data_IF_433159157508
#
_entry.id   IF_433159157508
#
_cell.length_a   1.000
_cell.length_b   1.000
_cell.length_c   1.000
_cell.angle_alpha   90.00
_cell.angle_beta   90.00
_cell.angle_gamma   90.00
#
_symmetry.space_group_name_H-M   'P 1'
#
loop_
_entity.id
_entity.type
_entity.pdbx_description
1 polymer ?
#
# COMPACT_ATOMS: atom_id res chain seq x y z
N UNK A 1 -16.81 -0.27 -70.67
CA UNK A 1 -16.62 -0.51 -69.40
C UNK A 1 -16.81 0.03 -68.38
N UNK A 2 -17.72 -0.04 -67.57
CA UNK A 2 -18.01 0.94 -66.32
C UNK A 2 -17.45 1.22 -65.05
N UNK A 3 -16.06 1.81 -65.07
CA UNK A 3 -15.34 2.58 -64.44
C UNK A 3 -16.10 2.94 -62.79
N UNK A 4 -16.80 3.69 -62.96
CA UNK A 4 -17.70 4.48 -62.17
C UNK A 4 -18.11 4.10 -60.81
N UNK A 5 -18.42 2.61 -60.77
CA UNK A 5 -19.19 1.80 -59.53
C UNK A 5 -17.71 1.90 -58.43
N UNK A 6 -16.51 1.73 -59.30
CA UNK A 6 -15.75 0.93 -58.09
C UNK A 6 -14.82 2.17 -57.75
N UNK A 7 -15.00 3.18 -58.30
CA UNK A 7 -14.43 4.79 -58.05
C UNK A 7 -15.40 5.05 -56.45
N UNK A 8 -16.07 4.86 -56.97
CA UNK A 8 -18.04 5.57 -55.79
C UNK A 8 -17.49 4.57 -54.60
N UNK A 9 -17.54 3.38 -54.76
CA UNK A 9 -17.24 2.71 -53.73
C UNK A 9 -15.98 2.67 -52.77
N UNK A 10 -14.74 2.65 -53.68
CA UNK A 10 -13.60 3.21 -52.77
C UNK A 10 -13.57 4.84 -51.95
N UNK A 11 -14.18 6.04 -52.29
CA UNK A 11 -14.21 6.68 -52.31
C UNK A 11 -15.44 7.14 -50.24
N UNK A 12 -16.15 6.25 -50.67
CA UNK A 12 -17.02 5.83 -49.48
C UNK A 12 -16.51 5.53 -48.66
N UNK A 13 -15.32 4.55 -48.83
CA UNK A 13 -15.15 3.37 -47.78
C UNK A 13 -13.72 4.11 -46.95
N UNK A 14 -12.58 5.00 -48.25
CA UNK A 14 -12.01 5.93 -47.50
C UNK A 14 -12.64 6.90 -46.86
N UNK A 15 -13.75 7.59 -47.28
CA UNK A 15 -14.60 8.56 -46.06
C UNK A 15 -14.99 7.54 -44.48
N UNK A 16 -15.31 6.76 -44.81
CA UNK A 16 -15.67 5.76 -43.71
C UNK A 16 -14.60 5.48 -42.89
N UNK A 17 -13.63 5.08 -43.19
CA UNK A 17 -12.32 4.92 -42.55
C UNK A 17 -11.73 6.55 -41.91
N UNK A 18 -11.42 6.92 -42.57
CA UNK A 18 -11.01 8.61 -42.13
C UNK A 18 -12.19 8.99 -40.88
N UNK A 19 -13.50 9.15 -41.55
CA UNK A 19 -14.48 9.09 -40.39
C UNK A 19 -14.26 8.69 -39.31
N UNK A 20 -14.34 6.99 -39.37
CA UNK A 20 -14.51 5.98 -38.09
C UNK A 20 -13.50 6.20 -37.37
N UNK A 21 -12.16 6.33 -38.29
CA UNK A 21 -10.60 6.58 -37.65
C UNK A 21 -10.29 7.21 -36.47
N UNK A 22 -10.82 8.85 -37.22
CA UNK A 22 -10.92 10.09 -36.41
C UNK A 22 -12.06 10.08 -35.52
N UNK A 23 -12.92 9.12 -35.49
CA UNK A 23 -14.06 9.23 -34.10
C UNK A 23 -13.02 8.55 -33.10
N UNK A 24 -12.68 7.34 -33.56
CA UNK A 24 -11.76 6.30 -32.29
C UNK A 24 -10.46 7.33 -31.66
N UNK A 25 -9.93 7.85 -32.25
CA UNK A 25 -8.73 9.17 -32.13
C UNK A 25 -8.63 10.07 -31.10
N UNK A 26 -10.34 10.39 -30.81
CA UNK A 26 -10.58 11.38 -30.60
C UNK A 26 -11.42 10.83 -29.11
N UNK A 27 -11.86 9.92 -28.70
CA UNK A 27 -12.44 9.63 -27.28
C UNK A 27 -11.14 9.73 -26.26
N UNK A 28 -11.70 10.63 -25.41
CA UNK A 28 -11.11 10.95 -23.91
C UNK A 28 -10.77 9.72 -23.28
N UNK A 29 -9.68 9.42 -22.69
CA UNK A 29 -9.34 7.79 -21.75
C UNK A 29 -10.61 7.97 -20.62
N UNK A 30 -10.61 9.53 -20.11
CA UNK A 30 -11.27 9.53 -18.85
C UNK A 30 -12.24 11.11 -19.40
N UNK A 31 -13.69 11.06 -18.73
CA UNK A 31 -14.53 11.83 -18.71
C UNK A 31 -14.64 11.96 -17.29
N UNK A 32 -14.45 13.93 -16.81
CA UNK A 32 -14.76 13.79 -15.63
C UNK A 32 -16.14 15.62 -15.45
N UNK A 33 -17.18 15.15 -14.74
CA UNK A 33 -18.03 16.54 -14.75
C UNK A 33 -18.18 16.85 -13.03
N UNK A 34 -17.65 17.96 -13.01
CA UNK A 34 -17.74 18.53 -12.06
C UNK A 34 -19.66 19.07 -11.64
N UNK A 35 -20.23 18.27 -10.71
CA UNK A 35 -21.16 18.99 -10.37
C UNK A 35 -21.42 19.89 -9.14
N UNK A 36 -21.75 21.10 -9.07
CA UNK A 36 -20.98 22.46 -8.26
C UNK A 36 -22.87 22.23 -7.27
N UNK A 37 -22.94 22.83 -5.98
CA UNK A 37 -23.89 23.03 -5.77
C UNK A 37 -24.06 25.13 -5.61
N UNK A 38 -24.88 25.39 -6.43
CA UNK A 38 -25.22 26.90 -6.16
C UNK A 38 -26.73 27.20 -5.80
N UNK A 39 -26.84 26.76 -4.64
CA UNK A 39 -28.07 27.24 -3.78
C UNK A 39 -27.32 28.33 -2.92
N UNK A 40 -28.56 29.20 -2.33
CA UNK A 40 -27.68 30.44 -2.07
C UNK A 40 -27.02 29.67 -0.42
N UNK A 41 -25.67 30.63 -1.31
CA UNK A 41 -24.32 30.75 -0.42
C UNK A 41 -23.94 32.44 -0.26
N UNK A 42 -23.35 32.66 0.81
CA UNK A 42 -22.94 33.61 1.18
C UNK A 42 -21.32 33.34 0.85
N UNK A 43 -20.16 32.63 0.27
CA UNK A 43 -19.22 32.26 0.42
C UNK A 43 -19.08 31.63 -0.86
N UNK A 44 -19.44 31.25 -1.89
CA UNK A 44 -19.76 30.33 -3.28
C UNK A 44 -18.05 30.80 -3.90
N UNK A 45 -17.31 32.31 -3.75
CA UNK A 45 -15.98 31.82 -3.66
C UNK A 45 -15.09 30.31 -3.67
N UNK A 46 -15.31 30.21 -2.53
CA UNK A 46 -14.16 29.32 -2.18
C UNK A 46 -14.35 27.81 -2.82
N UNK A 47 -15.73 27.90 -3.20
CA UNK A 47 -16.08 26.55 -4.30
C UNK A 47 -15.33 26.80 -5.36
N UNK A 48 -15.73 27.30 -6.25
CA UNK A 48 -15.24 27.97 -7.25
C UNK A 48 -13.82 27.38 -7.50
N UNK A 49 -12.98 28.18 -6.26
CA UNK A 49 -11.74 28.00 -6.41
C UNK A 49 -11.28 26.64 -6.20
N UNK A 50 -12.04 26.29 -5.38
CA UNK A 50 -11.26 24.38 -5.29
C UNK A 50 -11.68 23.62 -6.45
N UNK A 51 -12.97 23.90 -7.30
CA UNK A 51 -12.94 23.47 -8.68
C UNK A 51 -12.29 23.81 -9.70
N UNK A 52 -11.55 24.79 -9.77
CA UNK A 52 -10.76 25.57 -10.41
C UNK A 52 -9.79 24.91 -9.87
N UNK A 53 -9.06 24.68 -9.12
CA UNK A 53 -7.81 23.90 -8.55
C UNK A 53 -7.71 22.09 -9.26
N UNK A 54 -9.57 21.59 -9.20
CA UNK A 54 -8.86 20.68 -9.60
C UNK A 54 -8.97 20.66 -10.69
N UNK A 55 -9.65 21.15 -11.07
CA UNK A 55 -10.01 21.11 -12.96
C UNK A 55 -8.42 21.28 -13.59
N UNK A 56 -7.57 22.25 -13.45
CA UNK A 56 -6.44 22.31 -13.29
C UNK A 56 -5.25 21.33 -13.07
N UNK A 57 -6.12 20.25 -11.96
CA UNK A 57 -5.06 18.97 -11.99
C UNK A 57 -4.95 18.07 -12.60
N UNK A 58 -6.31 18.08 -13.53
CA UNK A 58 -6.14 17.10 -14.45
C UNK A 58 -5.45 16.70 -15.62
N UNK A 59 -5.31 15.69 -16.54
CA UNK A 59 -4.93 15.80 -17.79
C UNK A 59 -5.48 16.45 -18.97
N UNK A 60 -4.43 17.21 -19.75
CA UNK A 60 -4.88 18.04 -20.90
C UNK A 60 -5.83 17.35 -21.68
N UNK A 61 -5.73 15.60 -21.50
CA UNK A 61 -6.02 14.82 -22.91
C UNK A 61 -7.37 14.07 -22.06
N UNK A 62 -7.82 15.20 -20.25
CA UNK A 62 -9.27 14.67 -19.63
C UNK A 62 -10.52 15.15 -20.56
N UNK A 63 -11.88 14.36 -20.87
CA UNK A 63 -12.84 15.23 -20.92
C UNK A 63 -13.25 16.12 -19.53
N UNK A 64 -12.78 17.22 -19.29
CA UNK A 64 -13.99 18.06 -18.85
C UNK A 64 -15.25 18.90 -18.79
N UNK A 65 -16.46 19.17 -17.67
CA UNK A 65 -17.57 19.64 -17.97
C UNK A 65 -17.62 20.09 -17.03
N UNK A 66 -18.69 20.97 -16.75
CA UNK A 66 -18.95 21.85 -15.33
C UNK A 66 -20.77 21.99 -15.41
N UNK A 67 -20.92 21.42 -14.34
CA UNK A 67 -22.42 21.87 -14.39
C UNK A 67 -22.89 22.49 -13.15
N UNK A 68 -23.73 23.28 -12.74
CA UNK A 68 -24.59 23.53 -11.57
C UNK A 68 -25.76 22.97 -11.41
N UNK A 69 -26.06 22.81 -10.09
CA UNK A 69 -27.52 22.89 -9.91
C UNK A 69 -27.83 23.43 -8.38
N UNK A 70 -29.33 23.84 -8.41
CA UNK A 70 -29.70 24.78 -7.45
C UNK A 70 -30.75 25.90 -8.23
N UNK A 71 -31.45 26.02 -7.25
CA UNK A 71 -32.95 26.53 -7.70
C UNK A 71 -34.33 26.34 -6.79
N UNK A 72 -35.01 26.67 -7.37
CA UNK A 72 -36.50 25.64 -7.03
C UNK A 72 -36.75 24.37 -6.97
N UNK A 73 -37.91 23.59 -6.28
CA UNK A 73 -38.46 22.58 -6.58
C UNK A 73 -39.09 21.97 -7.41
N UNK A 74 -39.88 23.30 -8.40
CA UNK A 74 -40.74 23.18 -9.38
C UNK A 74 -39.90 23.20 -10.71
N UNK A 75 -38.63 23.31 -11.39
CA UNK A 75 -38.25 23.74 -12.40
C UNK A 75 -36.64 22.89 -12.15
N UNK A 76 -36.31 22.31 -13.09
CA UNK A 76 -34.86 21.74 -13.55
C UNK A 76 -33.95 22.80 -13.54
N UNK A 77 -33.66 23.51 -12.92
CA UNK A 77 -32.62 24.47 -12.18
C UNK A 77 -31.35 23.81 -12.00
N UNK A 78 -31.11 23.37 -13.02
CA UNK A 78 -29.18 22.46 -13.40
C UNK A 78 -29.18 23.02 -14.42
N UNK A 79 -28.11 23.37 -14.78
CA UNK A 79 -27.18 23.85 -15.82
C UNK A 79 -26.44 23.54 -16.67
N UNK A 80 -25.38 23.24 -17.92
CA UNK A 80 -24.72 22.91 -17.86
C UNK A 80 -23.98 24.18 -17.90
N UNK A 81 -22.70 25.11 -17.51
CA UNK A 81 -21.97 26.09 -17.95
C UNK A 81 -21.03 26.07 -19.00
N UNK A 82 -19.85 24.78 -18.67
CA UNK A 82 -19.12 24.03 -19.47
C UNK A 82 -19.19 22.55 -20.84
N UNK A 83 -19.80 22.63 -21.93
CA UNK A 83 -19.60 21.15 -22.30
C UNK A 83 -18.05 20.63 -22.38
N UNK A 84 -18.64 19.01 -22.55
CA UNK A 84 -17.73 18.08 -22.33
C UNK A 84 -16.80 18.29 -23.03
N UNK A 85 -15.40 18.33 -22.71
CA UNK A 85 -14.01 19.12 -23.79
C UNK A 85 -12.69 19.09 -23.26
N UNK A 86 -11.71 18.28 -24.02
CA UNK A 86 -10.08 18.34 -23.53
C UNK A 86 -9.99 19.98 -23.36
N UNK A 87 -8.87 20.08 -22.90
CA UNK A 87 -8.48 21.13 -21.99
C UNK A 87 -9.43 22.50 -21.58
N UNK A 88 -9.97 22.43 -20.88
CA UNK A 88 -11.24 22.97 -20.06
C UNK A 88 -10.85 23.07 -19.22
N UNK A 89 -10.03 23.33 -18.70
CA UNK A 89 -9.59 23.45 -17.24
C UNK A 89 -9.72 24.62 -16.80
N UNK A 90 -9.15 25.98 -17.79
CA UNK A 90 -9.33 27.53 -17.42
C UNK A 90 -10.69 27.87 -17.79
N UNK A 91 -11.35 27.58 -18.46
CA UNK A 91 -12.42 27.69 -19.37
C UNK A 91 -13.57 27.36 -17.62
N UNK A 92 -13.58 25.80 -17.14
CA UNK A 92 -14.16 25.81 -15.59
C UNK A 92 -13.94 26.51 -14.75
N UNK A 93 -12.71 27.33 -14.58
CA UNK A 93 -12.50 27.88 -13.44
C UNK A 93 -12.83 29.13 -13.61
N UNK A 94 -12.92 29.76 -15.10
CA UNK A 94 -13.72 31.27 -15.15
C UNK A 94 -15.27 30.99 -15.00
N UNK A 95 -16.19 30.34 -15.33
CA UNK A 95 -17.52 29.61 -15.55
C UNK A 95 -18.00 29.18 -13.71
N UNK A 96 -16.92 28.62 -12.87
CA UNK A 96 -17.42 28.60 -11.73
C UNK A 96 -17.15 29.59 -11.02
N UNK A 97 -16.42 30.77 -11.41
CA UNK A 97 -15.81 32.06 -10.71
C UNK A 97 -17.50 32.99 -10.96
N UNK A 98 -18.17 32.62 -12.10
CA UNK A 98 -19.49 33.48 -12.50
C UNK A 98 -20.54 33.14 -12.28
N UNK A 99 -20.75 31.84 -11.58
CA UNK A 99 -21.74 31.72 -10.76
C UNK A 99 -22.37 31.97 -9.89
N UNK A 100 -23.29 32.59 -9.90
CA UNK A 100 -24.54 33.60 -8.88
C UNK A 100 -25.44 32.24 -8.13
N UNK A 101 -24.89 32.31 -6.87
CA UNK A 101 -25.78 30.92 -6.19
C UNK A 101 -27.26 32.08 -5.88
N UNK A 102 -28.05 31.27 -5.65
CA UNK A 102 -29.32 31.14 -4.84
C UNK A 102 -30.56 29.92 -5.27
N UNK A 103 -31.53 30.49 -4.42
CA UNK A 103 -32.07 29.52 -4.55
C UNK A 103 -32.06 27.87 -3.48
N UNK A 104 -32.63 26.95 -3.53
CA UNK A 104 -33.13 25.76 -2.90
C UNK A 104 -31.80 24.87 -3.76
N UNK A 105 -30.93 24.03 -2.87
CA UNK A 105 -30.00 22.62 -3.12
C UNK A 105 -31.11 21.51 -4.06
N UNK A 106 -30.84 21.34 -5.13
CA UNK A 106 -31.70 20.64 -6.01
C UNK A 106 -30.87 19.26 -6.11
N UNK A 107 -29.85 18.61 -5.52
CA UNK A 107 -29.26 17.82 -5.59
C UNK A 107 -29.94 16.73 -6.69
N UNK A 108 -30.44 15.67 -6.29
CA UNK A 108 -30.94 14.78 -7.40
C UNK A 108 -31.31 15.10 -8.69
N UNK A 109 -31.84 16.42 -8.91
CA UNK A 109 -31.95 16.59 -10.17
C UNK A 109 -30.60 17.15 -10.66
N UNK A 110 -29.37 17.57 -10.27
CA UNK A 110 -28.45 17.51 -10.61
C UNK A 110 -27.94 16.22 -10.83
N UNK A 111 -27.88 15.11 -9.99
CA UNK A 111 -26.93 13.60 -10.45
C UNK A 111 -27.77 13.44 -11.57
N UNK A 112 -29.38 13.22 -11.66
CA UNK A 112 -29.96 12.95 -12.93
C UNK A 112 -29.26 13.30 -14.28
N UNK A 113 -29.45 15.11 -13.99
CA UNK A 113 -29.23 15.53 -15.28
C UNK A 113 -27.70 15.30 -16.11
N UNK A 114 -26.42 15.25 -14.69
CA UNK A 114 -25.02 14.66 -14.74
C UNK A 114 -24.94 13.11 -15.80
N UNK A 115 -25.96 12.41 -15.18
CA UNK A 115 -26.24 10.96 -15.65
C UNK A 115 -26.42 11.23 -17.25
N UNK A 116 -27.51 12.00 -17.81
CA UNK A 116 -28.20 11.93 -18.19
C UNK A 116 -26.90 12.64 -19.81
N UNK A 117 -25.81 13.37 -19.32
CA UNK A 117 -24.89 13.60 -20.26
C UNK A 117 -24.28 12.73 -20.98
N UNK A 118 -23.61 11.95 -20.04
CA UNK A 118 -23.30 10.10 -20.80
C UNK A 118 -24.03 9.53 -21.55
N UNK A 119 -25.74 9.85 -21.26
CA UNK A 119 -26.38 9.14 -22.41
C UNK A 119 -26.65 9.87 -24.15
N UNK A 120 -25.82 11.38 -23.96
CA UNK A 120 -26.24 12.48 -25.13
C UNK A 120 -25.20 11.91 -25.55
N UNK A 121 -24.07 12.99 -25.22
CA UNK A 121 -22.64 13.41 -25.50
C UNK A 121 -21.55 12.52 -26.20
N UNK A 122 -21.48 11.92 -27.50
CA UNK A 122 -20.88 11.29 -28.16
C UNK A 122 -19.60 11.35 -29.09
N UNK A 123 -18.11 12.19 -29.20
CA UNK A 123 -17.30 10.67 -29.12
C UNK A 123 -16.80 11.26 -27.29
N UNK A 124 -17.61 12.04 -26.68
CA UNK A 124 -16.82 12.31 -25.42
C UNK A 124 -17.25 11.46 -24.11
N UNK A 125 -16.85 10.09 -24.40
CA UNK A 125 -16.99 9.10 -23.30
C UNK A 125 -15.82 8.86 -23.15
N UNK A 126 -15.74 8.92 -21.58
CA UNK A 126 -14.60 8.59 -21.28
C UNK A 126 -14.17 7.09 -21.70
N UNK A 127 -13.21 6.35 -22.21
CA UNK A 127 -13.16 4.92 -22.34
C UNK A 127 -12.85 3.77 -21.26
N UNK A 128 -12.30 4.74 -20.95
CA UNK A 128 -11.67 3.78 -18.87
C UNK A 128 -12.21 4.71 -17.91
N UNK A 129 -12.42 5.80 -17.42
CA UNK A 129 -13.51 6.00 -16.65
C UNK A 129 -14.07 7.04 -17.12
N UNK A 130 -15.65 7.15 -16.78
CA UNK A 130 -16.75 8.31 -16.37
C UNK A 130 -16.97 8.62 -14.99
N UNK A 131 -16.59 9.93 -14.70
CA UNK A 131 -16.98 10.22 -13.40
C UNK A 131 -17.44 11.82 -12.89
N UNK A 132 -18.63 11.61 -12.10
CA UNK A 132 -19.19 12.55 -11.50
C UNK A 132 -18.42 12.54 -10.18
N UNK A 133 -17.79 14.32 -10.06
CA UNK A 133 -17.61 14.77 -8.90
C UNK A 133 -18.63 15.49 -8.60
N UNK A 134 -19.28 15.69 -7.06
CA UNK A 134 -20.30 16.13 -6.86
C UNK A 134 -19.59 17.05 -5.81
N UNK A 135 -20.38 18.27 -5.70
CA UNK A 135 -19.68 19.41 -4.52
C UNK A 135 -21.01 20.01 -3.54
N UNK A 136 -21.41 19.82 -2.76
CA UNK A 136 -22.65 19.96 -1.59
C UNK A 136 -21.92 20.83 -0.78
N UNK A 137 -23.10 22.38 -0.70
CA UNK A 137 -22.82 23.05 0.22
C UNK A 137 -24.08 23.19 1.39
N UNK A 138 -25.20 23.73 0.32
CA UNK A 138 -26.32 24.01 1.25
C UNK A 138 -27.38 23.15 1.61
N UNK A 139 -26.67 22.31 1.51
CA UNK A 139 -27.74 20.70 2.24
C UNK A 139 -27.92 19.91 0.75
N UNK A 140 -28.18 18.40 1.57
CA UNK A 140 -28.61 17.82 1.09
C UNK A 140 -30.24 17.85 0.10
N UNK A 141 -30.40 17.04 -1.21
CA UNK A 141 -31.56 17.63 -1.68
C UNK A 141 -33.02 18.01 -0.74
N UNK A 142 -33.13 19.10 -0.93
CA UNK A 142 -34.77 20.34 -0.52
C UNK A 142 -35.83 19.96 -0.81
N UNK A 143 -36.02 19.17 -1.94
CA UNK A 143 -37.39 18.69 -2.52
C UNK A 143 -38.21 17.56 -2.57
N UNK A 144 -37.47 16.60 -1.49
CA UNK A 144 -38.09 16.08 -0.55
C UNK A 144 -38.39 14.41 -0.61
N UNK A 145 -37.45 13.78 -1.80
CA UNK A 145 -37.99 12.37 -2.44
C UNK A 145 -37.43 11.28 -1.48
N UNK A 146 -37.97 10.46 -1.30
CA UNK A 146 -37.23 9.09 -0.93
C UNK A 146 -35.91 8.58 -1.08
N UNK A 147 -35.63 8.05 -0.20
CA UNK A 147 -33.83 6.82 -0.63
C UNK A 147 -34.50 5.99 -1.78
N UNK A 148 -35.10 5.13 -1.15
CA UNK A 148 -35.65 4.12 -2.48
C UNK A 148 -36.26 4.62 -3.69
N UNK A 149 -37.07 6.13 -4.27
CA UNK A 149 -37.40 6.53 -5.17
C UNK A 149 -35.94 6.89 -5.91
N UNK A 150 -35.20 7.66 -5.28
CA UNK A 150 -34.05 7.89 -5.55
C UNK A 150 -33.27 6.90 -5.89
N UNK A 151 -32.63 5.64 -5.77
CA UNK A 151 -31.70 4.58 -6.17
C UNK A 151 -32.91 4.56 -7.57
N UNK A 152 -34.07 4.13 -6.82
CA UNK A 152 -34.48 3.32 -8.48
C UNK A 152 -34.55 4.81 -9.65
N UNK A 153 -34.86 5.85 -9.57
CA UNK A 153 -34.63 6.82 -10.94
C UNK A 153 -33.22 6.62 -11.06
N UNK A 154 -32.64 6.57 -10.11
CA UNK A 154 -30.67 6.54 -10.80
C UNK A 154 -30.40 5.41 -11.46
N UNK A 155 -30.64 4.47 -11.04
CA UNK A 155 -30.45 3.09 -11.98
C UNK A 155 -31.12 2.90 -13.10
N UNK A 156 -32.65 3.59 -13.30
CA UNK A 156 -33.02 3.86 -14.60
C UNK A 156 -32.45 5.09 -15.52
N UNK A 157 -31.53 5.75 -14.98
CA UNK A 157 -30.93 6.75 -16.02
C UNK A 157 -29.33 6.25 -16.16
N UNK A 158 -28.72 5.43 -15.39
CA UNK A 158 -27.53 5.04 -15.34
C UNK A 158 -27.61 3.72 -16.52
N UNK A 159 -28.87 2.63 -16.22
CA UNK A 159 -28.84 2.11 -17.53
C UNK A 159 -29.35 2.29 -18.91
N UNK A 160 -29.88 4.17 -18.65
CA UNK A 160 -29.95 4.40 -20.29
C UNK A 160 -28.94 5.11 -20.31
N UNK A 161 -27.78 5.55 -20.19
CA UNK A 161 -26.60 6.06 -20.46
C UNK A 161 -25.46 5.21 -21.11
N UNK A 162 -25.67 4.09 -20.38
CA UNK A 162 -25.47 2.71 -21.14
C UNK A 162 -23.54 2.59 -20.73
N UNK A 163 -22.80 3.64 -19.19
CA UNK A 163 -21.84 3.89 -19.07
C UNK A 163 -21.69 3.55 -17.31
N UNK A 164 -20.81 2.94 -17.06
CA UNK A 164 -20.59 2.64 -15.44
C UNK A 164 -20.12 4.38 -14.99
N UNK A 165 -20.82 5.06 -14.03
CA UNK A 165 -20.35 6.39 -13.51
C UNK A 165 -19.51 6.31 -11.80
N UNK A 166 -18.37 6.63 -12.28
CA UNK A 166 -17.86 6.80 -10.37
C UNK A 166 -18.17 7.87 -10.03
N UNK A 167 -19.71 7.46 -9.04
CA UNK A 167 -19.44 8.83 -8.11
C UNK A 167 -18.71 9.19 -7.18
N UNK A 168 -18.36 10.71 -6.54
CA UNK A 168 -17.65 10.89 -6.06
C UNK A 168 -18.31 12.13 -4.86
N UNK A 169 -18.44 12.68 -3.99
CA UNK A 169 -19.06 13.32 -3.15
C UNK A 169 -18.44 14.50 -2.17
N UNK A 170 -18.56 15.20 -2.05
CA UNK A 170 -17.99 16.37 -1.60
C UNK A 170 -18.45 17.13 -0.39
N UNK A 171 -18.75 17.12 0.83
CA UNK A 171 -19.90 17.90 1.78
C UNK A 171 -18.79 19.15 2.29
N UNK A 172 -19.11 20.36 2.02
CA UNK A 172 -18.61 21.39 2.33
C UNK A 172 -19.84 22.25 3.29
N UNK A 173 -18.76 22.72 4.78
CA UNK A 173 -19.70 22.94 5.68
C UNK A 173 -21.13 22.44 6.28
N UNK A 174 -21.03 21.08 5.98
CA UNK A 174 -22.43 21.01 5.77
C UNK A 174 -22.78 20.46 7.76
N UNK A 175 -24.10 21.03 7.86
CA UNK A 175 -24.85 20.17 9.20
C UNK A 175 -24.92 18.52 9.03
N UNK A 176 -25.23 18.00 10.43
CA UNK A 176 -25.25 16.62 10.54
C UNK A 176 -26.30 16.12 9.40
N UNK A 177 -27.43 16.67 9.81
CA UNK A 177 -28.67 16.19 9.13
C UNK A 177 -28.28 16.53 7.34
N UNK A 178 -27.66 17.41 6.72
CA UNK A 178 -27.27 17.61 5.19
C UNK A 178 -26.55 16.19 5.37
N UNK A 179 -25.71 16.38 6.20
CA UNK A 179 -24.39 14.86 5.90
C UNK A 179 -25.26 13.84 5.81
N UNK A 180 -26.30 12.96 6.56
CA UNK A 180 -26.69 12.01 6.69
C UNK A 180 -27.55 12.03 5.17
N UNK A 181 -28.58 12.90 4.41
CA UNK A 181 -29.24 12.76 3.39
C UNK A 181 -27.51 12.58 2.38
N UNK A 182 -26.75 13.43 2.87
CA UNK A 182 -25.47 13.15 1.46
C UNK A 182 -25.03 11.80 1.48
N UNK A 183 -24.81 11.25 2.62
CA UNK A 183 -24.56 9.93 2.78
C UNK A 183 -25.59 8.96 2.18
N UNK A 184 -26.97 9.39 2.63
CA UNK A 184 -28.31 8.36 1.38
C UNK A 184 -28.03 8.38 0.18
N UNK A 185 -27.83 9.94 -0.44
CA UNK A 185 -27.66 9.87 -2.25
C UNK A 185 -26.59 9.09 -2.84
N UNK A 186 -25.20 9.26 -1.78
CA UNK A 186 -23.90 8.78 -2.07
C UNK A 186 -24.17 7.05 -1.95
N UNK A 187 -25.03 6.39 -1.22
CA UNK A 187 -25.01 5.03 -1.13
C UNK A 187 -26.14 4.54 -2.16
N UNK A 188 -26.97 5.15 -2.58
CA UNK A 188 -27.94 5.20 -3.55
C UNK A 188 -27.41 5.56 -5.48
N UNK A 189 -26.30 5.93 -5.13
CA UNK A 189 -25.13 5.59 -6.52
C UNK A 189 -24.42 4.65 -6.55
N UNK A 190 -24.24 4.04 -5.45
CA UNK A 190 -23.09 2.92 -4.64
C UNK A 190 -21.91 3.99 -5.06
N UNK A 191 -21.80 5.06 -4.58
CA UNK A 191 -20.38 6.01 -4.17
C UNK A 191 -19.92 5.66 -2.89
N UNK A 192 -18.18 6.22 -2.71
CA UNK A 192 -18.06 5.85 -1.59
C UNK A 192 -18.45 6.89 -0.47
N UNK A 193 -18.59 6.68 0.72
CA UNK A 193 -18.61 7.70 1.69
C UNK A 193 -18.24 9.19 1.12
N UNK A 194 -18.85 10.05 1.25
CA UNK A 194 -18.71 11.48 1.06
C UNK A 194 -17.74 12.32 1.96
N UNK A 195 -16.37 12.53 1.28
CA UNK A 195 -15.60 13.47 2.29
C UNK A 195 -15.77 14.83 2.56
N UNK A 196 -15.76 14.64 3.50
CA UNK A 196 -16.74 15.80 4.36
C UNK A 196 -15.34 17.40 4.68
N UNK A 197 -15.67 18.67 4.42
CA UNK A 197 -14.76 19.39 4.76
C UNK A 197 -15.17 20.73 5.25
N UNK A 198 -14.63 21.38 6.53
CA UNK A 198 -14.78 23.05 7.10
C UNK A 198 -14.46 24.04 6.81
N UNK A 199 -13.23 23.44 6.04
CA UNK A 199 -12.17 24.76 5.52
C UNK A 199 -12.16 24.87 4.32
N UNK A 200 -12.10 26.35 3.76
CA UNK A 200 -11.00 26.59 1.95
C UNK A 200 -10.32 25.22 1.62
N UNK A 201 -8.90 25.25 2.47
CA UNK A 201 -7.72 24.60 2.09
C UNK A 201 -8.20 23.27 2.41
N UNK A 202 -9.36 22.31 3.24
CA UNK A 202 -9.43 20.93 3.19
C UNK A 202 -10.40 21.02 1.83
N UNK A 203 -11.49 21.66 1.51
CA UNK A 203 -11.74 21.12 -0.17
C UNK A 203 -11.07 21.27 -1.01
N UNK A 204 -10.23 22.40 -0.94
CA UNK A 204 -8.73 22.49 -2.01
C UNK A 204 -8.65 21.40 -1.96
N UNK A 205 -7.80 21.02 -0.99
CA UNK A 205 -7.09 19.77 -0.92
C UNK A 205 -7.52 18.40 -1.39
N UNK A 206 -9.03 18.22 -0.63
CA UNK A 206 -9.94 17.32 -1.18
C UNK A 206 -10.40 17.16 -2.31
N UNK A 207 -10.53 18.49 -3.10
CA UNK A 207 -10.98 18.00 -4.60
C UNK A 207 -9.76 18.10 -5.36
N UNK A 208 -8.16 18.29 -4.99
CA UNK A 208 -7.39 17.23 -6.29
C UNK A 208 -7.13 16.19 -5.75
N UNK A 209 -7.13 15.33 -4.40
CA UNK A 209 -7.44 14.47 -4.11
C UNK A 209 -8.59 13.12 -5.12
N UNK A 210 -9.90 13.54 -4.79
CA UNK A 210 -10.76 13.49 -5.46
C UNK A 210 -10.90 13.05 -6.83
N UNK A 211 -10.15 13.79 -7.82
CA UNK A 211 -10.00 14.05 -9.19
C UNK A 211 -8.96 13.82 -9.87
N UNK A 212 -8.07 13.15 -8.68
CA UNK A 212 -6.97 12.17 -9.48
C UNK A 212 -8.06 10.38 -9.84
N UNK A 213 -7.81 9.82 -11.46
CA UNK A 213 -7.84 8.71 -11.65
C UNK A 213 -7.75 7.21 -10.17
N UNK A 214 -8.27 6.91 -9.88
CA UNK A 214 -8.48 5.94 -8.88
C UNK A 214 -7.25 4.46 -9.58
N UNK A 215 -6.62 4.62 -9.87
CA UNK A 215 -5.81 3.82 -10.72
C UNK A 215 -4.29 4.72 -10.81
N UNK A 216 -4.51 6.19 -10.73
CA UNK A 216 -3.83 6.96 -10.56
C UNK A 216 -3.43 7.66 -8.68
N UNK A 217 -4.51 6.89 -8.32
CA UNK A 217 -3.88 7.05 -6.43
C UNK A 217 -3.39 6.17 -6.30
N UNK A 218 -2.24 6.68 -6.33
CA UNK A 218 -0.88 5.34 -6.37
C UNK A 218 -1.22 3.99 -5.30
N UNK A 219 -1.06 2.98 -5.76
CA UNK A 219 -0.88 1.96 -5.16
C UNK A 219 -0.02 1.96 -4.35
N UNK A 220 -0.93 1.78 -3.34
CA UNK A 220 -0.15 2.38 -1.88
C UNK A 220 1.53 2.04 -1.72
N UNK A 221 1.99 2.68 -2.34
CA UNK A 221 3.96 2.33 -2.23
C UNK A 221 4.01 1.82 -0.89
N UNK A 222 4.15 0.74 -1.60
CA UNK A 222 4.46 -0.66 -0.31
C UNK A 222 5.86 -0.21 0.22
N UNK A 223 5.87 0.66 0.90
CA UNK A 223 6.81 0.63 2.21
C UNK A 223 7.27 -0.52 2.40
N UNK A 224 8.43 -0.38 2.84
CA UNK A 224 9.44 -1.84 3.24
C UNK A 224 9.01 -1.94 4.05
N UNK A 225 8.87 -3.47 4.50
CA UNK A 225 8.21 -3.85 5.85
C UNK A 225 8.40 -3.16 6.89
N UNK A 226 10.06 -2.85 6.94
CA UNK A 226 10.55 -2.12 8.18
C UNK A 226 9.99 -0.89 8.30
N UNK A 227 9.70 -0.15 6.89
CA UNK A 227 9.36 1.48 7.49
C UNK A 227 7.86 1.23 8.22
N UNK A 228 7.04 0.00 8.02
CA UNK A 228 5.90 0.45 9.37
C UNK A 228 6.17 -0.35 10.43
N UNK A 229 7.22 -0.51 10.80
CA UNK A 229 7.43 -1.43 12.45
C UNK A 229 7.50 -0.15 13.20
N UNK A 230 6.22 -0.30 13.89
CA UNK A 230 6.35 0.77 15.45
C UNK A 230 6.47 0.09 16.57
N UNK A 231 6.51 0.65 17.76
CA UNK A 231 5.98 -0.03 19.28
C UNK A 231 4.63 -0.71 19.01
N UNK A 232 3.99 -0.09 18.76
CA UNK A 232 2.24 -0.60 18.66
C UNK A 232 2.27 -1.96 17.58
N UNK A 233 2.96 -1.71 16.48
CA UNK A 233 2.72 -2.54 15.58
C UNK A 233 3.19 -4.16 16.58
N UNK A 234 4.53 -3.53 17.09
CA UNK A 234 5.17 -5.02 17.81
C UNK A 234 4.50 -5.52 19.42
N UNK A 235 3.82 -4.29 19.73
CA UNK A 235 2.94 -4.96 21.19
C UNK A 235 1.99 -5.57 20.51
N UNK A 236 1.02 -5.20 19.45
CA UNK A 236 0.08 -6.44 18.90
C UNK A 236 0.21 -7.80 18.43
N UNK A 237 1.81 -7.81 18.17
CA UNK A 237 2.31 -9.08 17.78
C UNK A 237 2.94 -9.63 19.08
N UNK A 238 3.36 -8.92 20.14
CA UNK A 238 3.71 -9.81 21.28
C UNK A 238 3.35 -9.08 22.48
N UNK A 239 2.03 -9.00 23.14
CA UNK A 239 2.25 -7.75 24.49
C UNK A 239 2.57 -8.46 25.22
N UNK A 240 3.72 -7.60 26.00
CA UNK A 240 4.25 -7.78 27.22
C UNK A 240 3.15 -7.50 28.68
N UNK A 241 2.20 -6.27 28.56
CA UNK A 241 1.51 -6.24 29.91
C UNK A 241 1.28 -4.34 29.47
N UNK A 242 0.61 -3.97 30.02
CA UNK A 242 -0.11 -2.49 30.44
C UNK A 242 1.07 -1.66 30.11
N UNK A 243 1.92 -1.80 30.85
CA UNK A 243 3.38 -0.86 31.72
C UNK A 243 4.18 -0.99 30.76
N UNK A 244 4.65 -1.92 29.88
CA UNK A 244 5.76 -2.14 28.99
C UNK A 244 5.71 -1.43 27.61
N UNK A 245 6.19 -0.66 26.92
CA UNK A 245 6.69 -0.55 25.88
C UNK A 245 8.18 -0.87 25.30
N UNK A 246 8.23 -1.06 23.83
CA UNK A 246 9.05 -1.27 22.59
C UNK A 246 9.84 -0.11 22.36
N UNK A 247 10.92 -0.12 22.38
CA UNK A 247 11.89 1.33 22.03
C UNK A 247 12.86 0.85 21.63
N UNK A 248 13.71 1.47 21.28
CA UNK A 248 15.27 0.91 20.37
C UNK A 248 15.16 -0.10 19.15
N UNK A 249 14.00 0.03 18.09
CA UNK A 249 13.96 -0.70 17.22
C UNK A 249 14.77 -0.72 16.10
N UNK A 250 15.23 -1.74 16.33
CA UNK A 250 16.25 -1.98 14.25
C UNK A 250 15.54 -2.89 13.45
N UNK A 251 15.40 -2.63 12.35
CA UNK A 251 14.94 -2.99 11.79
C UNK A 251 15.62 -3.51 10.63
N UNK A 252 16.30 -4.97 10.29
CA UNK A 252 17.20 -5.38 9.34
C UNK A 252 16.27 -6.16 8.00
N UNK A 253 16.99 -6.35 6.73
CA UNK A 253 16.61 -6.76 5.69
C UNK A 253 14.61 -6.98 5.42
N UNK A 254 14.38 -6.19 5.82
CA UNK A 254 12.61 -6.27 5.44
C UNK A 254 12.00 -7.58 6.07
N UNK A 255 12.45 -7.88 7.43
CA UNK A 255 12.49 -9.30 7.65
C UNK A 255 12.90 -9.61 9.00
N UNK A 256 13.56 -8.95 9.81
CA UNK A 256 13.95 -9.15 11.31
C UNK A 256 14.05 -7.66 11.65
N UNK A 257 13.01 -7.63 13.00
CA UNK A 257 13.21 -6.13 14.04
C UNK A 257 13.99 -7.51 15.50
N UNK A 258 14.53 -6.11 15.89
CA UNK A 258 14.74 -6.64 17.02
C UNK A 258 14.99 -5.14 18.00
N UNK A 259 13.92 -5.47 18.90
CA UNK A 259 13.72 -4.25 20.11
C UNK A 259 13.80 -4.03 21.38
N UNK A 260 13.86 -3.06 21.87
CA UNK A 260 13.92 -3.33 23.15
C UNK A 260 12.92 -2.88 24.36
N UNK A 261 12.47 -3.54 25.43
CA UNK A 261 11.11 -3.51 26.33
C UNK A 261 11.56 -3.10 27.58
N UNK A 262 11.45 -2.32 28.11
CA UNK A 262 10.94 -2.04 29.10
C UNK A 262 10.67 -2.97 30.76
N UNK A 263 11.34 -3.85 31.16
CA UNK A 263 11.00 -4.50 32.43
C UNK A 263 9.98 -3.46 33.61
N UNK A 264 9.41 -4.41 34.28
CA UNK A 264 8.91 -3.16 35.72
C UNK A 264 10.23 -2.98 36.03
N UNK A 265 10.11 -1.46 36.95
CA UNK A 265 11.38 -0.57 37.58
C UNK A 265 12.03 -1.41 38.47
N UNK A 266 11.65 -2.51 39.10
CA UNK A 266 12.40 -3.43 39.52
C UNK A 266 13.62 -3.86 39.27
N UNK A 267 13.62 -4.62 38.14
CA UNK A 267 15.13 -5.10 37.02
C UNK A 267 15.56 -4.38 35.98
N UNK A 268 16.72 -3.94 36.40
CA UNK A 268 17.33 -2.79 35.73
C UNK A 268 17.92 -3.67 34.31
N UNK A 269 17.41 -4.38 33.57
CA UNK A 269 17.62 -4.80 32.63
C UNK A 269 16.57 -4.80 31.83
N UNK A 270 17.03 -4.18 30.10
CA UNK A 270 15.92 -3.92 29.21
C UNK A 270 16.38 -5.42 28.61
N UNK A 271 15.21 -6.05 28.37
CA UNK A 271 14.81 -7.22 27.44
C UNK A 271 14.76 -7.22 26.44
N UNK A 272 15.68 -8.03 25.65
CA UNK A 272 15.54 -7.69 23.89
C UNK A 272 14.46 -8.37 23.72
N UNK A 273 13.69 -8.37 22.50
CA UNK A 273 12.78 -9.27 21.51
C UNK A 273 12.91 -9.29 20.30
N UNK A 274 12.66 -10.36 19.75
CA UNK A 274 12.91 -10.28 18.40
C UNK A 274 11.72 -11.04 17.90
N UNK A 275 11.94 -10.12 16.65
CA UNK A 275 10.59 -10.55 15.48
C UNK A 275 11.05 -11.08 14.44
N UNK A 276 10.28 -11.93 13.52
CA UNK A 276 10.80 -12.04 12.09
C UNK A 276 9.22 -11.84 11.49
N UNK A 277 9.06 -11.54 9.98
CA UNK A 277 8.33 -10.87 9.15
C UNK A 277 7.97 -12.69 8.31
N UNK A 278 6.60 -12.92 9.01
CA UNK A 278 6.46 -14.08 8.15
C UNK A 278 5.13 -14.00 7.69
N UNK A 279 4.97 -14.06 5.96
CA UNK A 279 3.43 -13.55 5.19
C UNK A 279 4.17 -11.96 5.34
N UNK A 280 2.52 -11.39 5.58
CA UNK A 280 2.79 -9.97 6.22
C UNK A 280 2.30 -9.40 7.83
N UNK A 281 2.96 -10.27 8.59
CA UNK A 281 2.82 -10.23 9.58
C UNK A 281 4.25 -10.19 10.74
N UNK A 282 4.64 -9.69 11.23
CA UNK A 282 5.45 -9.91 12.46
C UNK A 282 5.00 -11.19 13.61
N UNK A 283 6.03 -11.87 13.48
CA UNK A 283 5.89 -12.96 14.64
C UNK A 283 6.95 -12.52 15.30
N UNK A 284 6.78 -12.64 17.26
CA UNK A 284 7.55 -13.26 17.63
C UNK A 284 8.14 -14.74 17.73
N UNK A 285 9.51 -14.31 17.91
CA UNK A 285 10.76 -15.59 17.57
C UNK A 285 10.94 -15.81 19.09
N UNK A 286 11.40 -14.86 20.23
CA UNK A 286 12.43 -14.72 21.43
C UNK A 286 12.80 -13.74 22.74
N UNK A 287 12.78 -13.65 23.53
CA UNK A 287 13.16 -12.62 24.19
C UNK A 287 14.50 -12.75 25.13
N UNK A 288 14.63 -12.37 25.88
CA UNK A 288 16.23 -12.83 26.51
C UNK A 288 17.23 -11.23 26.81
N UNK A 289 17.82 -11.29 28.13
CA UNK A 289 18.80 -10.59 27.92
C UNK A 289 20.31 -11.14 27.40
N UNK A 290 20.03 -12.30 27.21
CA UNK A 290 21.02 -12.52 26.00
C UNK A 290 19.92 -13.22 24.82
N UNK A 291 20.32 -13.52 23.81
CA UNK A 291 19.28 -14.19 22.50
C UNK A 291 20.17 -14.83 22.03
N UNK A 292 19.88 -16.27 21.59
CA UNK A 292 19.97 -17.26 20.43
C UNK A 292 20.14 -16.82 19.49
N UNK A 293 21.68 -17.46 18.49
CA UNK A 293 21.46 -16.85 16.85
C UNK A 293 20.35 -17.08 16.41
N UNK A 294 19.77 -18.56 16.55
CA UNK A 294 18.63 -19.46 16.03
C UNK A 294 19.01 -19.30 14.42
N UNK A 295 17.52 -19.06 13.43
CA UNK A 295 17.96 -19.30 12.13
C UNK A 295 18.19 -17.80 11.49
N UNK A 296 18.48 -16.86 12.51
CA UNK A 296 18.91 -15.56 11.87
C UNK A 296 20.12 -15.17 11.12
N UNK A 297 20.33 -14.55 9.89
CA UNK A 297 21.45 -14.56 9.32
C UNK A 297 22.85 -13.86 10.14
N UNK A 298 24.07 -14.51 10.54
CA UNK A 298 25.28 -13.76 11.31
C UNK A 298 25.46 -11.96 10.82
N UNK A 299 25.14 -11.99 9.68
CA UNK A 299 25.47 -10.74 8.88
C UNK A 299 23.98 -9.29 9.62
N UNK A 300 23.01 -10.09 10.26
CA UNK A 300 22.11 -9.49 10.98
C UNK A 300 22.27 -8.75 12.24
N UNK A 301 22.69 -9.69 12.66
CA UNK A 301 23.30 -9.35 14.37
C UNK A 301 24.15 -8.71 14.28
N UNK A 302 25.56 -8.89 13.45
CA UNK A 302 26.01 -7.96 12.79
C UNK A 302 25.94 -6.30 12.83
N UNK A 303 25.03 -5.69 11.84
CA UNK A 303 24.91 -4.81 11.62
C UNK A 303 23.59 -4.43 13.12
N UNK A 304 22.92 -5.11 13.87
CA UNK A 304 22.10 -4.97 15.23
C UNK A 304 23.87 -4.35 16.34
N UNK A 305 24.50 -4.29 15.91
CA UNK A 305 25.76 -4.73 16.90
C UNK A 305 25.82 -5.47 18.18
N UNK A 306 25.11 -6.33 18.29
CA UNK A 306 24.68 -7.73 19.57
C UNK A 306 25.33 -8.96 18.92
N UNK A 307 25.75 -9.38 19.65
CA UNK A 307 26.32 -10.87 19.85
C UNK A 307 25.14 -11.58 20.47
N UNK A 308 25.20 -12.61 19.81
CA UNK A 308 24.03 -14.07 19.70
C UNK A 308 24.92 -15.28 20.14
N UNK A 309 23.93 -15.76 21.11
CA UNK A 309 24.85 -17.31 21.76
C UNK A 309 24.39 -18.62 20.95
N UNK A 310 25.48 -19.01 20.24
CA UNK A 310 24.96 -20.23 19.08
C UNK A 310 24.84 -21.53 19.72
N UNK A 311 23.47 -22.04 19.76
CA UNK A 311 23.36 -23.10 20.43
C UNK A 311 24.32 -24.56 19.60
N UNK A 312 24.65 -25.24 20.13
CA UNK A 312 25.29 -26.61 19.71
C UNK A 312 24.29 -27.22 18.33
N UNK A 313 25.00 -27.33 17.85
CA UNK A 313 24.30 -28.47 16.83
C UNK A 313 24.94 -29.81 16.95
N UNK A 314 24.39 -30.88 16.93
CA UNK A 314 24.56 -32.25 16.27
C UNK A 314 24.85 -32.47 15.14
N UNK A 315 25.33 -32.48 14.23
CA UNK A 315 25.53 -32.80 12.38
C UNK A 315 25.60 -34.16 12.32
N UNK A 316 26.36 -35.07 13.26
CA UNK A 316 26.46 -36.54 12.74
C UNK A 316 26.39 -37.10 14.45
N UNK A 317 25.47 -37.98 14.45
CA UNK A 317 25.12 -38.88 15.74
C UNK A 317 25.91 -39.86 15.80
N UNK A 318 25.89 -40.88 16.87
CA UNK A 318 26.34 -41.70 17.22
C UNK A 318 28.05 -42.13 17.55
N UNK A 319 28.59 -43.34 17.49
CA UNK A 319 30.27 -43.50 17.58
C UNK A 319 31.34 -42.14 17.00
N UNK A 320 31.06 -41.79 15.90
CA UNK A 320 31.39 -40.44 15.08
C UNK A 320 30.58 -39.03 14.91
N UNK A 321 30.01 -38.86 16.41
CA UNK A 321 29.41 -37.71 16.79
C UNK A 321 30.37 -36.41 15.95
N UNK A 322 29.71 -35.89 15.33
CA UNK A 322 30.15 -34.23 14.92
C UNK A 322 29.12 -33.16 15.82
N UNK A 323 29.67 -32.34 16.64
CA UNK A 323 28.69 -31.05 17.06
C UNK A 323 29.18 -29.74 16.18
N UNK A 324 28.75 -29.06 15.92
CA UNK A 324 28.97 -27.71 15.22
C UNK A 324 28.63 -26.40 16.63
N UNK A 325 29.74 -26.11 17.13
CA UNK A 325 29.52 -25.40 18.51
C UNK A 325 29.53 -23.75 17.98
N UNK A 326 29.48 -23.33 16.76
CA UNK A 326 29.69 -21.41 16.90
C UNK A 326 29.21 -21.45 15.04
N UNK A 327 28.69 -22.69 14.71
CA UNK A 327 27.74 -21.71 13.32
C UNK A 327 28.72 -22.05 11.75
N UNK A 328 29.19 -23.35 12.12
CA UNK A 328 30.18 -23.69 10.62
C UNK A 328 29.31 -24.23 9.45
N UNK A 329 28.16 -24.63 9.98
CA UNK A 329 27.02 -25.49 9.15
C UNK A 329 27.58 -26.69 9.11
N UNK A 330 26.32 -27.39 9.57
CA UNK A 330 26.45 -29.41 9.18
C UNK A 330 27.42 -29.73 8.51
N UNK A 331 27.52 -29.55 6.98
CA UNK A 331 28.23 -29.67 6.12
C UNK A 331 29.51 -29.68 5.61
N UNK A 332 29.81 -28.00 6.92
CA UNK A 332 31.04 -28.34 6.37
C UNK A 332 31.83 -28.77 8.55
N UNK A 333 31.36 -28.73 9.27
CA UNK A 333 31.29 -29.74 10.53
C UNK A 333 31.81 -30.98 10.06
N UNK A 334 31.09 -31.60 9.36
CA UNK A 334 31.02 -33.30 8.44
C UNK A 334 32.12 -32.92 7.81
N UNK A 335 32.86 -32.05 6.98
CA UNK A 335 33.52 -32.57 5.81
C UNK A 335 35.06 -32.09 6.60
N UNK A 336 35.20 -31.14 7.81
CA UNK A 336 36.48 -31.62 8.36
C UNK A 336 36.60 -32.72 9.54
N UNK A 337 35.44 -33.24 10.16
CA UNK A 337 35.78 -34.30 10.93
C UNK A 337 36.07 -35.83 9.76
N UNK A 338 35.76 -35.72 8.36
CA UNK A 338 36.02 -37.06 7.66
C UNK A 338 37.38 -36.57 7.39
N UNK A 339 37.80 -35.55 7.08
CA UNK A 339 39.37 -35.16 6.68
C UNK A 339 40.39 -34.87 7.55
N UNK A 340 40.06 -35.32 8.51
CA UNK A 340 40.82 -35.14 10.16
C UNK A 340 40.86 -36.89 10.02
N UNK A 341 39.91 -37.74 10.29
CA UNK A 341 39.88 -39.07 10.07
C UNK A 341 40.60 -39.77 9.42
N UNK A 342 40.36 -39.28 7.57
CA UNK A 342 41.27 -39.61 6.80
C UNK A 342 43.25 -39.40 7.16
N UNK A 343 42.96 -37.84 7.48
CA UNK A 343 44.36 -37.93 8.04
C UNK A 343 44.75 -38.79 8.83
N UNK A 344 44.38 -39.29 9.81
CA UNK A 344 44.55 -40.25 11.45
C UNK A 344 44.87 -41.25 10.61
N UNK A 345 43.68 -41.98 9.80
CA UNK A 345 44.20 -43.22 9.06
C UNK A 345 45.33 -43.28 8.12
N UNK A 346 45.68 -41.77 7.32
CA UNK A 346 47.06 -41.88 6.69
C UNK A 346 48.66 -41.57 7.83
N UNK A 347 48.39 -41.69 8.66
CA UNK A 347 49.19 -41.22 9.67
C UNK A 347 50.20 -40.13 9.17
N UNK A 348 48.92 -39.17 9.02
CA UNK A 348 49.41 -37.54 8.76
C UNK A 348 49.34 -36.67 10.29
N UNK A 349 48.49 -37.17 11.18
CA UNK A 349 48.47 -36.46 12.60
C UNK A 349 50.03 -37.00 13.15
N UNK A 350 50.27 -35.78 14.01
CA UNK A 350 51.47 -35.54 14.48
C UNK A 350 51.78 -35.74 16.02
N UNK A 351 52.41 -36.53 16.39
CA UNK A 351 52.82 -36.67 18.48
C UNK A 351 51.56 -37.17 19.40
N UNK A 352 51.13 -37.62 20.28
CA UNK A 352 50.49 -38.31 20.96
C UNK A 352 49.18 -37.54 21.03
N UNK A 353 49.21 -36.47 20.68
CA UNK A 353 47.45 -35.54 20.87
C UNK A 353 47.46 -35.98 19.32
N UNK A 354 47.95 -36.51 18.83
CA UNK A 354 47.27 -36.26 17.01
C UNK A 354 46.65 -35.56 16.68
N UNK A 355 47.86 -34.49 16.52
CA UNK A 355 47.38 -33.12 16.42
C UNK A 355 47.36 -32.71 14.66
N UNK A 356 46.35 -32.08 14.34
CA UNK A 356 46.31 -32.33 12.75
C UNK A 356 46.24 -30.63 11.93
N UNK A 357 46.46 -30.38 11.03
CA UNK A 357 46.41 -29.41 10.98
C UNK A 357 46.30 -29.11 9.42
N UNK A 358 45.23 -28.75 8.78
CA UNK A 358 45.25 -28.14 7.44
C UNK A 358 45.67 -27.09 6.58
N UNK A 359 46.32 -26.20 7.18
CA UNK A 359 46.14 -24.64 7.21
C UNK A 359 45.02 -23.81 7.24
N UNK A 360 43.93 -24.42 6.68
CA UNK A 360 42.64 -23.57 7.06
C UNK A 360 41.93 -23.89 8.37
N UNK A 361 42.40 -25.23 9.09
CA UNK A 361 41.68 -25.88 10.17
C UNK A 361 42.68 -26.25 11.36
N UNK A 362 42.72 -26.26 12.51
CA UNK A 362 43.35 -27.26 13.34
C UNK A 362 42.51 -27.98 14.46
N UNK A 363 43.06 -29.23 14.35
CA UNK A 363 42.46 -30.08 15.01
C UNK A 363 43.46 -30.75 16.28
N UNK A 364 42.92 -30.29 17.33
CA UNK A 364 43.70 -30.80 18.61
C UNK A 364 42.60 -31.19 19.89
N UNK A 365 43.07 -32.13 20.84
CA UNK A 365 42.20 -32.54 21.56
C UNK A 365 42.53 -31.61 22.98
N UNK A 366 41.22 -30.35 23.38
CA UNK A 366 41.68 -29.23 24.43
C UNK A 366 42.15 -30.06 26.12
N UNK A 367 42.86 -28.97 26.52
CA UNK A 367 43.16 -29.34 27.70
C UNK A 367 41.69 -28.38 28.49
N UNK A 368 41.05 -29.28 28.99
CA UNK A 368 39.89 -28.45 29.92
C UNK A 368 40.17 -28.82 31.19
N UNK A 369 39.36 -27.73 32.28
CA UNK A 369 39.76 -27.91 33.95
C UNK A 369 38.74 -28.44 33.96
N UNK A 370 39.32 -29.91 34.97
CA UNK A 370 38.10 -30.79 35.55
C UNK A 370 38.13 -32.16 34.98
N UNK A 371 38.73 -32.74 33.72
CA UNK A 371 39.07 -33.89 32.39
C UNK A 371 40.27 -33.72 32.41
N UNK A 372 40.32 -35.16 32.41
CA UNK A 372 41.06 -35.62 31.40
C UNK A 372 41.84 -35.40 30.13
N UNK A 373 42.79 -35.60 29.46
CA UNK A 373 43.00 -35.39 28.11
C UNK A 373 42.17 -36.51 27.25
N UNK A 374 41.94 -37.75 27.56
CA UNK A 374 41.20 -38.86 27.18
C UNK A 374 39.52 -38.62 27.37
N UNK A 375 39.05 -38.01 28.20
CA UNK A 375 37.37 -37.54 28.74
C UNK A 375 37.33 -36.78 27.81
N UNK A 376 38.06 -35.36 27.54
CA UNK A 376 37.73 -34.13 26.67
C UNK A 376 37.73 -34.60 25.03
N UNK A 377 36.11 -34.04 24.65
CA UNK A 377 36.25 -34.46 22.72
C UNK A 377 37.22 -33.68 22.07
N UNK A 378 37.71 -34.14 20.89
CA UNK A 378 38.64 -33.03 19.68
C UNK A 378 38.08 -31.99 19.83
N UNK A 379 38.29 -30.86 19.08
CA UNK A 379 38.83 -29.65 18.65
C UNK A 379 38.85 -29.46 17.34
N UNK A 380 38.41 -28.83 16.48
CA UNK A 380 39.01 -28.78 15.63
C UNK A 380 38.57 -26.91 15.28
N UNK A 381 38.97 -26.19 14.86
CA UNK A 381 39.25 -24.79 15.23
C UNK A 381 39.50 -24.29 14.00
N UNK A 382 38.67 -23.12 13.12
CA UNK A 382 38.97 -22.48 11.85
C UNK A 382 39.96 -21.53 12.35
N UNK A 383 40.82 -21.06 11.51
CA UNK A 383 41.95 -20.17 11.65
C UNK A 383 41.74 -18.82 11.01
N UNK A 384 40.35 -18.42 10.35
CA UNK A 384 39.83 -17.46 9.81
C UNK A 384 39.32 -16.73 10.99
N UNK A 385 38.10 -17.50 11.12
CA UNK A 385 37.09 -16.99 12.02
C UNK A 385 37.13 -17.49 13.79
N UNK A 386 37.90 -18.82 14.13
CA UNK A 386 37.80 -19.51 15.22
C UNK A 386 36.72 -20.20 15.62
N UNK A 387 35.75 -20.62 14.36
CA UNK A 387 34.70 -21.25 14.80
C UNK A 387 35.25 -22.49 15.41
N UNK A 388 34.33 -23.44 16.01
CA UNK A 388 34.54 -24.37 16.39
C UNK A 388 33.50 -26.05 16.28
N UNK A 389 34.32 -26.50 15.53
CA UNK A 389 33.90 -28.28 15.54
C UNK A 389 34.45 -28.94 16.42
N UNK A 390 33.39 -29.75 17.33
CA UNK A 390 33.49 -30.61 18.46
C UNK A 390 33.49 -32.45 17.60
N UNK A 391 34.52 -33.01 17.37
CA UNK A 391 34.20 -34.19 17.46
C UNK A 391 34.64 -35.74 18.77
N UNK A 392 33.31 -36.34 18.36
CA UNK A 392 32.79 -37.50 19.71
C UNK A 392 32.38 -36.61 20.79
N UNK A 393 32.25 -37.10 21.86
CA UNK A 393 31.38 -36.62 23.33
C UNK A 393 32.63 -36.46 24.50
N UNK A 394 32.48 -35.97 25.68
CA UNK A 394 32.80 -36.30 26.94
C UNK A 394 32.73 -37.64 27.21
N UNK A 395 33.70 -38.53 27.43
CA UNK A 395 33.54 -39.18 28.17
C UNK A 395 33.76 -39.59 29.52
N UNK A 396 32.68 -40.28 29.99
CA UNK A 396 32.97 -40.30 31.62
C UNK A 396 34.25 -40.80 32.20
#
# INVERSE_FOLDING_TARGET
MKRWPLAAGAVVLVLGLATGGAWVSLTPDHRTTFLVDASESPDFGEVADAVGAAASNMSADDSLALRRFGGTCASPDTSELVTPGTGQAAEIAGAARAITPGGKATLLSGVLAAIDDFARSYPFRGTVTNRVVVIARGGADACGKSADEVRRIIDEHTARAGVKIDFRFVGHRLTAEQVKVLNEIAAATDARKPLLTKTSDELVTTMKEISVPADLIAKEVKTAPCDGVTPETLAAAHPLGADVRYFDIKCQQDKYVLASANTTARLADNLLVLFELQGDTWQYQSSGTSLSCGSIPQEVWKQWEMPCEFEPVVCRDGEQKVTDLDGVGCPAAIDIADRYSAAIGAQQAQGQGWFWSSGEWSCVWPYEDGYSHAQTPLKCVRTTDDKVVRLGDYQR
#
